data_IF_177438000361
#
_entry.id   IF_177438000361
#
_cell.length_a   1.000
_cell.length_b   1.000
_cell.length_c   1.000
_cell.angle_alpha   90.00
_cell.angle_beta   90.00
_cell.angle_gamma   90.00
#
_symmetry.space_group_name_H-M   'P 1'
#
loop_
_entity.id
_entity.type
_entity.pdbx_description
1 polymer ?
#
# COMPACT_ATOMS: atom_id res chain seq x y z
N UNK A 1 8.89 -20.47 -7.16
CA UNK A 1 8.31 -19.17 -7.23
C UNK A 1 6.76 -19.30 -7.05
N UNK A 2 5.52 -18.74 -6.31
CA UNK A 2 4.49 -18.63 -6.95
C UNK A 2 3.54 -17.75 -5.62
N UNK A 3 2.31 -17.32 -6.17
CA UNK A 3 1.50 -16.73 -4.97
C UNK A 3 1.42 -17.16 -3.50
N UNK A 4 1.74 -16.52 -2.46
CA UNK A 4 1.51 -16.92 -0.98
C UNK A 4 -0.16 -17.70 -1.31
N UNK A 5 -0.83 -18.21 -0.73
CA UNK A 5 -2.00 -18.64 -0.05
C UNK A 5 -3.12 -17.60 0.22
N UNK A 6 -1.93 -16.90 1.08
CA UNK A 6 -2.70 -16.10 2.11
C UNK A 6 -1.82 -14.55 1.64
N UNK A 7 -2.33 -13.40 1.36
CA UNK A 7 -1.56 -12.32 1.49
C UNK A 7 -0.74 -12.22 2.35
N UNK A 8 -0.99 -12.06 3.94
CA UNK A 8 -0.30 -11.66 4.82
C UNK A 8 1.17 -12.26 4.77
N UNK A 9 1.28 -14.14 4.25
CA UNK A 9 2.68 -14.39 4.24
C UNK A 9 3.62 -13.32 3.49
N UNK A 10 3.60 -12.27 2.72
CA UNK A 10 4.53 -11.48 2.24
C UNK A 10 5.07 -10.56 3.27
N UNK A 11 4.25 -10.20 4.28
CA UNK A 11 4.76 -8.83 5.45
C UNK A 11 4.70 -9.61 6.61
N UNK A 12 4.88 -10.96 6.89
CA UNK A 12 4.93 -11.31 8.65
C UNK A 12 5.97 -12.09 8.70
N UNK A 13 7.11 -11.80 9.71
CA UNK A 13 8.39 -12.24 9.89
C UNK A 13 8.71 -13.60 10.01
N UNK A 14 7.48 -14.40 10.57
CA UNK A 14 7.97 -16.10 10.56
C UNK A 14 7.56 -16.43 9.00
N UNK A 15 7.60 -15.79 7.88
CA UNK A 15 7.61 -16.08 6.64
C UNK A 15 8.46 -15.69 5.82
N UNK A 16 9.25 -14.96 6.21
CA UNK A 16 10.13 -14.04 5.43
C UNK A 16 11.47 -14.41 4.50
N UNK A 17 12.08 -15.98 5.25
CA UNK A 17 12.76 -16.48 4.24
C UNK A 17 11.78 -17.61 3.59
N UNK A 18 10.72 -17.93 3.51
CA UNK A 18 9.96 -18.80 3.01
C UNK A 18 9.07 -18.53 2.19
N UNK A 19 8.86 -17.01 1.77
CA UNK A 19 7.82 -17.45 1.05
C UNK A 19 8.09 -17.01 -0.49
N UNK A 20 7.13 -18.24 -0.95
CA UNK A 20 7.41 -18.46 -2.61
C UNK A 20 6.74 -17.10 -3.15
N UNK A 21 6.75 -15.87 -2.82
CA UNK A 21 6.06 -14.86 -3.68
C UNK A 21 7.84 -14.20 -3.90
N UNK A 22 8.55 -13.90 -2.84
CA UNK A 22 9.65 -13.30 -3.28
C UNK A 22 10.44 -13.76 -4.60
N UNK A 23 11.10 -12.82 -5.70
CA UNK A 23 11.34 -13.11 -6.43
C UNK A 23 13.15 -12.12 -6.39
N UNK A 24 13.14 -10.95 -6.31
CA UNK A 24 14.11 -10.53 -5.46
C UNK A 24 14.04 -9.65 -3.91
N UNK A 25 14.70 -9.49 -3.36
CA UNK A 25 14.67 -9.39 -1.94
C UNK A 25 15.97 -8.63 -1.05
N UNK A 26 16.06 -7.80 -0.56
CA UNK A 26 17.35 -7.46 0.04
C UNK A 26 16.79 -8.10 1.87
N UNK A 27 18.02 -8.62 1.53
CA UNK A 27 17.85 -9.43 3.25
C UNK A 27 18.55 -8.53 4.27
N UNK A 28 17.71 -9.04 5.46
CA UNK A 28 18.10 -8.25 6.88
C UNK A 28 18.64 -9.28 7.69
N UNK A 29 19.67 -9.32 8.77
CA UNK A 29 19.36 -10.08 10.04
C UNK A 29 19.41 -9.37 11.19
N UNK A 30 18.94 -10.00 12.47
CA UNK A 30 19.40 -9.22 13.76
C UNK A 30 20.16 -10.35 14.58
N UNK A 31 20.63 -9.87 15.26
CA UNK A 31 21.59 -10.69 16.50
C UNK A 31 22.76 -11.59 15.87
N UNK A 32 23.38 -11.10 15.03
CA UNK A 32 24.59 -11.99 13.64
C UNK A 32 25.68 -11.98 14.34
N UNK A 33 25.83 -11.25 15.51
CA UNK A 33 27.55 -10.66 15.78
C UNK A 33 28.11 -9.11 15.38
N UNK A 34 27.11 -8.59 14.56
CA UNK A 34 27.43 -7.19 13.99
C UNK A 34 27.26 -6.11 14.92
N UNK A 35 27.91 -5.29 15.07
CA UNK A 35 27.70 -4.14 16.24
C UNK A 35 26.44 -3.30 15.78
N UNK A 36 25.65 -2.87 16.14
CA UNK A 36 24.48 -1.77 16.55
C UNK A 36 23.61 -1.98 15.43
N UNK A 37 23.46 -2.76 14.81
CA UNK A 37 22.13 -3.08 13.83
C UNK A 37 22.88 -2.81 12.80
N UNK A 38 24.03 -3.10 12.12
CA UNK A 38 24.51 -3.38 10.91
C UNK A 38 24.19 -3.81 9.75
N UNK A 39 23.18 -4.80 9.81
CA UNK A 39 22.51 -6.11 9.19
C UNK A 39 20.79 -5.92 9.32
N UNK A 40 20.64 -4.62 10.03
CA UNK A 40 18.85 -4.66 10.53
C UNK A 40 18.09 -3.76 9.27
N UNK A 41 17.25 -4.01 9.27
CA UNK A 41 15.89 -3.20 8.05
C UNK A 41 15.63 -1.90 9.27
N UNK A 42 16.86 -0.88 9.04
CA UNK A 42 16.84 0.54 9.98
C UNK A 42 15.90 1.32 9.19
N UNK A 43 15.45 0.81 7.98
CA UNK A 43 14.27 1.68 7.44
C UNK A 43 12.83 1.64 7.88
N UNK A 44 12.67 0.26 8.07
CA UNK A 44 11.58 0.35 8.94
C UNK A 44 11.40 0.66 10.79
N UNK A 45 12.33 1.82 11.13
CA UNK A 45 12.42 2.15 12.29
C UNK A 45 11.37 3.25 12.93
N UNK A 46 11.23 4.22 11.47
CA UNK A 46 10.86 5.65 11.60
C UNK A 46 9.40 4.98 11.32
N UNK A 47 9.04 4.12 10.63
CA UNK A 47 7.55 3.70 10.15
C UNK A 47 6.98 3.30 11.57
N UNK A 48 7.69 2.73 12.49
CA UNK A 48 6.52 2.16 13.98
C UNK A 48 5.85 3.27 14.32
N UNK A 49 4.66 2.67 15.03
CA UNK A 49 3.69 3.83 15.49
C UNK A 49 4.11 4.22 16.63
N UNK A 50 3.60 5.66 16.99
CA UNK A 50 4.09 6.16 18.14
C UNK A 50 3.32 5.40 19.17
N UNK A 51 3.00 4.75 19.95
CA UNK A 51 2.60 3.75 20.56
C UNK A 51 2.96 2.84 22.06
N UNK A 52 3.49 3.48 23.20
CA UNK A 52 3.78 3.03 24.02
C UNK A 52 2.77 2.15 24.59
N UNK A 53 2.86 0.66 25.83
CA UNK A 53 4.23 0.38 25.35
C UNK A 53 4.81 -0.19 24.60
N UNK A 54 3.93 -0.69 22.71
CA UNK A 54 4.39 -1.65 22.11
C UNK A 54 5.63 -1.03 21.48
N UNK A 55 5.61 0.23 21.10
CA UNK A 55 6.42 1.02 19.92
C UNK A 55 6.87 2.12 20.27
N UNK A 56 8.28 2.80 20.17
CA UNK A 56 8.64 3.84 21.10
C UNK A 56 8.43 5.08 20.27
N UNK A 57 8.15 5.07 18.49
CA UNK A 57 8.49 6.39 17.79
C UNK A 57 7.96 5.85 16.59
N UNK A 58 7.66 6.63 15.51
CA UNK A 58 7.81 8.04 15.28
C UNK A 58 6.76 8.15 14.23
N UNK A 59 5.85 7.07 13.70
CA UNK A 59 4.61 7.10 12.80
C UNK A 59 4.81 8.02 11.46
N UNK A 60 6.01 7.28 10.74
CA UNK A 60 6.28 8.31 9.63
C UNK A 60 5.46 6.82 8.63
N UNK A 61 5.20 7.29 7.38
CA UNK A 61 4.25 6.15 6.20
C UNK A 61 3.52 6.02 6.39
N UNK A 62 2.24 7.25 6.58
CA UNK A 62 0.78 7.21 6.83
C UNK A 62 0.27 6.46 5.25
N UNK A 63 -1.05 5.81 5.55
CA UNK A 63 -1.63 5.42 4.40
C UNK A 63 -2.73 6.87 4.54
N UNK A 64 -2.84 7.34 3.05
CA UNK A 64 -3.80 8.30 2.79
C UNK A 64 -5.50 7.52 3.13
N UNK A 65 -6.28 8.79 3.14
CA UNK A 65 -7.70 8.30 3.09
C UNK A 65 -8.11 7.82 1.54
N UNK A 66 -7.54 8.77 1.04
CA UNK A 66 -7.87 8.41 -0.80
C UNK A 66 -6.75 7.02 -1.14
N UNK A 67 -6.32 6.39 -0.53
CA UNK A 67 -5.71 5.11 -0.60
C UNK A 67 -6.66 4.21 -0.34
N UNK A 68 -7.19 4.20 1.57
CA UNK A 68 -7.96 3.58 2.22
C UNK A 68 -9.21 3.69 1.64
N UNK A 69 -9.88 4.24 0.47
CA UNK A 69 -11.00 4.90 0.18
C UNK A 69 -10.89 4.00 -1.69
N UNK A 70 -9.74 3.15 -2.22
CA UNK A 70 -9.48 3.11 -2.80
C UNK A 70 -9.89 1.18 -2.82
N UNK A 71 -9.43 1.11 -1.53
CA UNK A 71 -10.02 -0.53 -1.12
C UNK A 71 -11.98 -0.69 -0.95
N UNK A 72 -12.37 0.42 -1.39
CA UNK A 72 -13.87 0.27 -0.98
C UNK A 72 -14.34 -0.40 -2.46
N UNK A 73 -15.32 -1.02 -1.95
CA UNK A 73 -15.75 -2.22 -2.80
C UNK A 73 -17.55 -1.95 -3.14
N UNK A 74 -18.42 -2.09 -4.42
CA UNK A 74 -19.69 -2.14 -4.56
C UNK A 74 -20.37 -2.98 -4.17
N UNK A 75 -21.76 -2.94 -4.14
CA UNK A 75 -22.58 -4.11 -3.74
C UNK A 75 -22.27 -5.30 -4.40
N UNK A 76 -21.21 -5.52 -5.67
CA UNK A 76 -21.02 -6.79 -6.47
C UNK A 76 -19.70 -7.22 -6.05
N UNK A 77 -19.07 -6.40 -5.78
CA UNK A 77 -17.55 -6.65 -5.13
C UNK A 77 -16.58 -6.00 -5.69
N UNK A 78 -16.95 -5.70 -6.84
CA UNK A 78 -16.00 -4.65 -7.56
C UNK A 78 -15.36 -3.46 -7.43
N UNK A 79 -14.10 -3.21 -7.26
CA UNK A 79 -13.92 -1.99 -6.95
C UNK A 79 -15.00 -0.52 -7.74
N UNK A 80 -14.91 0.33 -6.89
CA UNK A 80 -15.24 1.65 -7.05
C UNK A 80 -14.44 2.68 -7.84
N UNK A 81 -14.23 2.13 -9.16
CA UNK A 81 -13.31 2.56 -9.88
C UNK A 81 -13.07 4.17 -9.88
N UNK A 82 -14.51 4.98 -10.29
CA UNK A 82 -14.19 6.61 -10.27
C UNK A 82 -15.10 6.99 -9.19
N UNK A 83 -15.67 6.62 -8.63
CA UNK A 83 -16.33 7.12 -7.35
C UNK A 83 -15.86 6.35 -5.90
N UNK A 84 -14.94 6.03 -6.11
CA UNK A 84 -14.05 5.36 -4.92
C UNK A 84 -13.71 5.95 -3.67
N UNK A 85 -13.28 7.43 -4.19
CA UNK A 85 -13.19 8.16 -2.93
C UNK A 85 -14.18 9.51 -2.80
N UNK A 86 -15.63 9.17 -3.43
CA UNK A 86 -16.31 10.51 -2.83
C UNK A 86 -16.70 10.22 -1.15
N UNK A 87 -16.66 9.24 -0.41
CA UNK A 87 -17.28 9.13 0.84
C UNK A 87 -15.57 9.87 1.52
N UNK A 88 -16.50 10.46 2.42
CA UNK A 88 -15.51 10.83 3.54
C UNK A 88 -15.66 10.24 5.08
N UNK A 89 -14.26 9.92 5.31
CA UNK A 89 -13.85 9.38 6.87
C UNK A 89 -13.93 10.44 7.54
N UNK A 90 -14.83 11.38 8.17
CA UNK A 90 -15.18 12.00 9.37
C UNK A 90 -15.14 11.51 10.79
N UNK A 91 -13.90 11.51 11.22
CA UNK A 91 -14.02 11.59 13.04
C UNK A 91 -14.51 9.97 13.13
N UNK A 92 -15.13 9.31 12.58
CA UNK A 92 -16.00 8.15 12.98
C UNK A 92 -15.54 6.98 12.24
N UNK A 93 -13.94 6.51 12.33
CA UNK A 93 -13.77 5.59 11.89
C UNK A 93 -14.77 4.08 11.89
N UNK A 94 -15.60 3.92 12.99
CA UNK A 94 -15.47 2.64 13.00
C UNK A 94 -17.24 2.61 12.19
N UNK A 95 -17.55 3.63 12.34
CA UNK A 95 -18.87 3.88 11.34
C UNK A 95 -19.07 4.03 10.29
N UNK A 96 -18.09 4.87 9.52
CA UNK A 96 -17.15 4.39 8.42
C UNK A 96 -17.00 3.28 7.40
N UNK A 97 -15.81 2.44 8.41
CA UNK A 97 -16.02 0.97 8.06
C UNK A 97 -16.80 0.23 8.05
N UNK A 98 -17.60 0.27 8.81
CA UNK A 98 -19.03 -0.63 9.51
C UNK A 98 -19.80 -0.07 8.25
N UNK A 99 -20.68 0.84 7.98
CA UNK A 99 -21.51 1.35 6.80
C UNK A 99 -20.82 0.56 5.04
N UNK A 100 -19.51 0.68 5.09
CA UNK A 100 -19.10 0.30 3.75
C UNK A 100 -18.15 -0.98 3.48
N UNK A 101 -17.75 -1.69 2.15
CA UNK A 101 -17.86 -2.94 1.92
C UNK A 101 -15.85 -2.77 1.32
N UNK A 102 -15.08 -3.87 1.57
CA UNK A 102 -13.88 -2.91 1.36
C UNK A 102 -13.55 -4.61 0.64
N UNK A 103 -12.14 -4.41 -0.11
CA UNK A 103 -11.10 -5.16 -0.35
C UNK A 103 -10.09 -5.57 1.22
N UNK A 104 -10.14 -6.97 1.78
CA UNK A 104 -9.90 -7.04 2.77
C UNK A 104 -8.22 -7.01 2.59
N UNK A 105 -7.05 -6.31 1.65
CA UNK A 105 -6.11 -6.00 1.47
C UNK A 105 -5.85 -4.48 2.47
N UNK A 106 -6.60 -3.91 2.38
CA UNK A 106 -7.03 -2.71 3.49
C UNK A 106 -6.41 -3.05 4.48
N UNK A 107 -6.83 -4.42 5.60
CA UNK A 107 -6.76 -4.43 6.85
C UNK A 107 -5.16 -5.49 6.86
N UNK A 108 -4.98 -5.65 5.75
CA UNK A 108 -3.55 -6.93 5.65
C UNK A 108 -2.55 -5.39 5.54
N UNK A 109 -3.10 -4.30 4.81
CA UNK A 109 -2.22 -2.73 4.57
C UNK A 109 -1.95 -1.92 5.69
N UNK A 110 -2.64 -2.16 5.92
CA UNK A 110 -3.34 -0.62 7.23
C UNK A 110 -3.74 -1.24 8.79
N UNK A 111 -2.97 -0.93 9.50
CA UNK A 111 -3.61 -0.49 11.20
C UNK A 111 -4.57 0.65 10.92
N UNK A 112 -6.12 0.37 11.32
CA UNK A 112 -7.23 1.05 11.71
C UNK A 112 -7.65 1.16 12.77
N UNK A 113 -7.65 2.16 13.98
CA UNK A 113 -8.19 2.63 14.72
C UNK A 113 -9.53 1.92 15.03
N UNK A 114 -9.37 1.00 16.66
CA UNK A 114 -11.08 0.22 16.57
C UNK A 114 -10.31 -1.09 16.29
N UNK A 115 -9.52 -1.49 15.31
CA UNK A 115 -9.16 -2.84 14.78
C UNK A 115 -8.02 -3.27 15.35
N UNK A 116 -7.77 -5.04 15.42
CA UNK A 116 -6.65 -5.33 15.74
C UNK A 116 -5.64 -5.05 14.90
N UNK A 117 -4.45 -4.87 15.62
CA UNK A 117 -2.61 -4.54 14.63
C UNK A 117 -2.66 -6.05 14.59
N UNK A 118 -1.96 -6.07 13.11
CA UNK A 118 -1.26 -7.06 12.52
C UNK A 118 -1.79 -8.35 13.34
N UNK A 119 -3.06 -8.36 13.17
CA UNK A 119 -3.83 -9.77 13.30
C UNK A 119 -3.68 -10.54 14.97
N UNK A 120 -3.66 -9.76 15.55
CA UNK A 120 -3.73 -9.68 17.17
C UNK A 120 -5.13 -9.23 17.99
N UNK A 121 -5.87 -10.33 17.83
CA UNK A 121 -7.26 -10.00 18.37
C UNK A 121 -7.58 -9.31 19.54
N UNK A 122 -6.74 -9.41 20.37
CA UNK A 122 -7.02 -9.07 21.76
C UNK A 122 -6.00 -7.61 21.58
N UNK A 123 -5.43 -7.14 20.83
CA UNK A 123 -4.22 -5.66 20.49
C UNK A 123 -5.18 -4.86 19.21
N UNK A 124 -6.80 -3.91 19.90
CA UNK A 124 -6.65 -2.89 19.23
C UNK A 124 -5.96 -1.54 19.11
N UNK A 125 -5.88 -1.23 17.64
CA UNK A 125 -5.38 -0.56 17.24
C UNK A 125 -5.71 1.21 18.07
N UNK A 126 -5.12 2.18 18.50
CA UNK A 126 -6.08 3.28 19.09
C UNK A 126 -4.85 4.01 18.20
N UNK A 127 -6.13 5.26 18.51
CA UNK A 127 -6.00 6.38 17.88
C UNK A 127 -4.46 7.43 18.42
N UNK A 128 -4.49 7.47 19.72
CA UNK A 128 -3.38 7.81 20.27
C UNK A 128 -2.68 7.48 20.15
N UNK A 129 -2.21 6.08 19.33
CA UNK A 129 -1.07 5.89 18.59
C UNK A 129 -0.65 6.53 17.25
N UNK A 130 -1.04 7.01 16.62
CA UNK A 130 -1.03 8.23 15.36
C UNK A 130 -0.25 9.81 16.03
N UNK A 131 0.70 9.80 15.49
CA UNK A 131 1.36 11.06 15.24
C UNK A 131 0.66 12.12 14.37
N UNK A 132 0.29 13.38 15.02
CA UNK A 132 -0.29 14.14 14.38
C UNK A 132 -1.78 14.21 13.32
N UNK A 133 -2.42 13.26 13.97
CA UNK A 133 -3.97 12.95 13.18
C UNK A 133 -4.42 13.99 12.42
N UNK A 134 -4.48 15.23 13.24
CA UNK A 134 -5.19 16.12 12.36
C UNK A 134 -4.07 16.58 11.11
N UNK A 135 -2.92 16.47 11.20
CA UNK A 135 -2.44 16.74 9.77
C UNK A 135 -2.07 15.94 8.92
N UNK A 136 -2.08 14.40 9.10
CA UNK A 136 -1.97 13.15 8.16
C UNK A 136 -2.29 12.26 8.50
N UNK A 137 -3.69 12.16 8.92
CA UNK A 137 -4.53 11.10 9.19
C UNK A 137 -4.39 10.04 10.41
N UNK A 138 -4.82 8.93 10.45
CA UNK A 138 -5.14 7.97 11.20
C UNK A 138 -4.50 6.55 11.10
N UNK A 139 -4.54 6.69 9.53
CA UNK A 139 -3.97 4.60 9.33
C UNK A 139 -2.71 4.80 8.75
N UNK A 140 -2.28 3.91 9.47
CA UNK A 140 -0.84 3.21 9.48
C UNK A 140 -0.45 2.06 8.97
N UNK A 141 0.07 2.49 7.71
CA UNK A 141 1.14 1.26 6.97
C UNK A 141 1.37 0.40 8.17
N UNK A 142 1.49 -0.93 7.87
CA UNK A 142 1.60 -2.13 8.66
C UNK A 142 2.55 -3.01 7.60
N UNK A 143 2.47 -2.77 5.88
CA UNK A 143 3.54 -4.04 5.55
C UNK A 143 4.57 -4.50 5.95
N UNK A 144 5.68 -3.35 6.08
CA UNK A 144 6.96 -3.53 6.47
C UNK A 144 7.41 -3.20 8.29
N UNK A 145 5.86 -3.09 9.05
CA UNK A 145 6.42 -3.60 10.37
C UNK A 145 6.08 -5.30 10.73
N UNK A 146 6.44 -5.43 11.83
CA UNK A 146 6.32 -6.62 12.79
C UNK A 146 4.99 -6.49 13.94
N UNK A 147 4.39 -7.61 14.02
CA UNK A 147 3.68 -7.75 15.15
C UNK A 147 4.38 -7.14 16.63
N UNK A 148 3.11 -6.50 17.41
CA UNK A 148 3.62 -6.07 18.88
C UNK A 148 4.69 -6.92 19.44
N UNK A 149 5.23 -6.54 20.23
CA UNK A 149 5.88 -7.88 21.24
C UNK A 149 6.41 -8.81 20.20
N UNK A 150 6.85 -8.59 19.40
CA UNK A 150 8.43 -9.19 18.46
C UNK A 150 9.32 -8.47 19.63
N UNK A 151 10.39 -9.28 19.56
CA UNK A 151 11.98 -9.10 19.96
C UNK A 151 12.34 -7.54 18.77
N UNK A 152 12.29 -7.59 17.77
CA UNK A 152 12.81 -6.78 16.65
C UNK A 152 11.86 -5.52 16.31
N UNK A 153 11.24 -5.01 17.28
CA UNK A 153 10.22 -4.10 17.20
C UNK A 153 10.53 -3.03 16.52
N UNK A 154 11.93 -2.15 16.82
CA UNK A 154 12.48 -0.85 16.26
C UNK A 154 13.21 -0.95 14.97
N UNK A 155 13.93 -2.36 15.71
CA UNK A 155 15.39 -2.37 14.70
C UNK A 155 14.69 -4.36 14.16
N UNK A 156 14.08 -4.06 12.79
CA UNK A 156 13.35 -5.51 12.50
C UNK A 156 14.50 -6.23 11.56
N UNK A 157 14.49 -7.84 10.96
CA UNK A 157 14.81 -8.36 10.31
C UNK A 157 14.15 -8.73 8.89
N UNK A 158 12.48 -7.88 8.86
CA UNK A 158 12.29 -8.63 7.47
C UNK A 158 12.35 -7.96 6.73
N UNK A 159 13.09 -9.16 5.07
CA UNK A 159 13.83 -8.63 4.20
C UNK A 159 12.48 -7.51 3.44
N UNK A 160 13.19 -7.05 2.08
CA UNK A 160 12.36 -5.83 1.78
C UNK A 160 12.38 -6.43 0.18
N UNK A 161 11.02 -6.83 0.01
CA UNK A 161 10.19 -7.20 -1.25
C UNK A 161 10.95 -6.42 -2.26
N UNK A 162 11.31 -6.09 -3.02
CA UNK A 162 12.14 -5.88 -4.35
C UNK A 162 11.04 -6.16 -5.42
N UNK A 163 10.66 -7.42 -5.44
CA UNK A 163 10.15 -7.87 -6.43
C UNK A 163 9.47 -8.86 -6.32
N UNK A 164 7.98 -9.16 -6.02
CA UNK A 164 7.32 -10.21 -5.71
C UNK A 164 6.51 -10.65 -7.06
N UNK A 165 6.36 -12.12 -6.80
CA UNK A 165 5.43 -12.47 -7.97
C UNK A 165 4.13 -11.74 -8.76
N UNK A 166 3.44 -11.48 -7.61
CA UNK A 166 2.25 -10.60 -8.03
C UNK A 166 2.52 -9.44 -8.61
N UNK A 167 3.55 -8.92 -8.85
CA UNK A 167 4.11 -7.62 -9.57
C UNK A 167 4.59 -8.12 -11.40
N UNK A 168 5.27 -9.54 -11.26
CA UNK A 168 5.19 -10.13 -12.49
C UNK A 168 3.97 -10.60 -13.11
N UNK A 169 2.96 -10.97 -12.17
CA UNK A 169 1.36 -11.52 -13.19
C UNK A 169 0.70 -10.14 -13.44
N UNK A 170 0.90 -8.91 -12.87
CA UNK A 170 0.52 -7.46 -13.12
C UNK A 170 1.32 -6.98 -14.33
N UNK A 171 2.85 -7.07 -14.53
CA UNK A 171 3.30 -7.06 -15.81
C UNK A 171 2.81 -8.07 -17.14
N UNK A 172 2.32 -9.09 -16.96
CA UNK A 172 2.13 -9.72 -17.43
C UNK A 172 0.81 -9.55 -18.18
N UNK A 173 -0.49 -9.47 -16.86
CA UNK A 173 -1.51 -9.03 -17.33
C UNK A 173 -1.49 -7.77 -18.59
N UNK A 174 -0.61 -6.41 -18.23
CA UNK A 174 -0.71 -5.46 -18.87
C UNK A 174 0.00 -5.52 -19.55
N UNK A 175 0.74 -6.16 -20.25
CA UNK A 175 2.04 -6.94 -21.59
C UNK A 175 0.16 -6.98 -22.73
N UNK A 176 -0.21 -8.21 -21.67
CA UNK A 176 -1.75 -8.97 -22.48
C UNK A 176 -2.65 -8.30 -22.97
N UNK A 177 -2.67 -6.89 -22.01
CA UNK A 177 -4.15 -5.75 -22.70
C UNK A 177 -3.61 -4.98 -23.78
N UNK A 178 -2.45 -4.50 -23.46
CA UNK A 178 -1.52 -3.92 -24.60
C UNK A 178 -1.84 -4.37 -25.91
N UNK A 179 -1.48 -5.88 -26.37
CA UNK A 179 -1.11 -6.24 -26.97
C UNK A 179 -2.82 -7.21 -27.70
N UNK A 180 -3.64 -5.95 -26.92
CA UNK A 180 -5.21 -6.86 -27.57
C UNK A 180 -5.49 -7.91 -26.83
N UNK A 181 -4.98 -8.71 -26.30
CA UNK A 181 -5.36 -10.04 -25.41
C UNK A 181 -5.81 -9.80 -24.26
N UNK A 182 -6.80 -8.64 -23.94
CA UNK A 182 -7.32 -8.74 -22.63
C UNK A 182 -8.16 -9.61 -22.16
N UNK A 183 -8.64 -10.64 -23.05
CA UNK A 183 -9.14 -11.98 -22.33
C UNK A 183 -8.73 -12.50 -21.44
N UNK A 184 -7.33 -12.86 -21.72
CA UNK A 184 -5.89 -13.76 -21.41
C UNK A 184 -5.85 -12.47 -20.06
N UNK A 185 -5.60 -11.95 -20.07
CA UNK A 185 -5.38 -10.76 -18.55
C UNK A 185 -6.53 -10.94 -17.18
N UNK A 186 -7.38 -11.32 -17.65
CA UNK A 186 -9.00 -11.41 -16.67
C UNK A 186 -8.27 -12.65 -15.75
N UNK A 187 -7.81 -13.98 -16.30
CA UNK A 187 -7.87 -14.83 -15.46
C UNK A 187 -6.62 -15.03 -14.38
N UNK A 188 -5.62 -13.72 -14.61
CA UNK A 188 -4.43 -13.51 -14.14
C UNK A 188 -4.73 -12.42 -12.90
N UNK A 189 -5.60 -11.42 -13.45
CA UNK A 189 -6.03 -10.37 -12.86
C UNK A 189 -6.77 -11.05 -11.25
N UNK A 190 -7.95 -12.03 -11.73
CA UNK A 190 -9.17 -12.81 -10.64
C UNK A 190 -8.00 -13.68 -10.25
N UNK A 191 -7.12 -14.25 -10.40
CA UNK A 191 -5.79 -15.16 -9.37
C UNK A 191 -5.87 -14.61 -8.56
N UNK A 192 -5.32 -12.79 -8.60
CA UNK A 192 -5.37 -11.98 -7.79
C UNK A 192 -6.21 -11.58 -6.39
N UNK A 193 -7.80 -11.26 -6.96
CA UNK A 193 -8.60 -11.20 -6.29
C UNK A 193 -8.95 -12.39 -5.36
N UNK A 194 -8.91 -13.55 -5.78
CA UNK A 194 -9.43 -14.95 -5.51
C UNK A 194 -8.45 -14.90 -4.53
N UNK A 195 -6.90 -14.44 -4.50
CA UNK A 195 -6.04 -15.19 -3.13
C UNK A 195 -6.19 -13.79 -1.86
N UNK A 196 -6.80 -12.27 -2.00
CA UNK A 196 -6.71 -11.80 -1.74
C UNK A 196 -8.68 -11.83 -0.70
N UNK A 197 -9.43 -12.91 -1.61
CA UNK A 197 -10.55 -13.00 -1.11
C UNK A 197 -10.27 -14.20 0.22
N UNK A 198 -9.61 -14.74 -0.15
CA UNK A 198 -9.17 -16.45 0.93
C UNK A 198 -8.23 -15.64 1.71
N UNK A 199 -7.33 -14.61 1.77
CA UNK A 199 -6.93 -14.03 2.94
C UNK A 199 -7.48 -13.32 3.93
N UNK A 200 -8.73 -13.12 3.71
CA UNK A 200 -9.91 -12.84 4.84
C UNK A 200 -9.97 -13.67 6.03
N UNK A 201 -9.37 -14.59 6.21
CA UNK A 201 -9.52 -15.65 7.12
C UNK A 201 -8.62 -15.05 8.32
N UNK A 202 -7.95 -14.52 8.77
CA UNK A 202 -7.06 -13.59 9.11
C UNK A 202 -7.71 -12.95 10.09
N UNK A 203 -8.50 -12.12 9.31
CA UNK A 203 -8.94 -10.70 9.91
C UNK A 203 -10.12 -11.11 10.70
N UNK A 204 -9.84 -11.83 11.76
CA UNK A 204 -11.24 -11.81 13.18
C UNK A 204 -10.85 -10.87 14.07
N UNK A 205 -12.11 -10.47 14.48
CA UNK A 205 -11.86 -9.82 15.98
C UNK A 205 -11.51 -11.03 17.23
N UNK A 206 -11.37 -10.33 18.22
CA UNK A 206 -11.44 -11.78 18.97
C UNK A 206 -12.73 -12.71 19.51
N UNK A 207 -13.95 -12.04 19.25
CA UNK A 207 -15.35 -13.00 19.13
C UNK A 207 -15.13 -13.81 17.34
N UNK A 208 -14.42 -13.53 16.98
CA UNK A 208 -14.50 -14.48 15.52
C UNK A 208 -14.96 -13.81 14.51
N UNK A 209 -15.52 -12.87 14.43
CA UNK A 209 -16.59 -11.82 13.44
C UNK A 209 -15.35 -10.95 12.70
N UNK A 210 -15.62 -10.69 11.31
CA UNK A 210 -14.52 -10.17 10.58
C UNK A 210 -14.14 -8.83 11.25
N UNK A 211 -13.25 -8.18 10.56
CA UNK A 211 -13.04 -6.56 11.20
C UNK A 211 -14.15 -6.03 10.66
N UNK A 212 -14.18 -6.16 9.28
CA UNK A 212 -15.21 -5.24 8.30
C UNK A 212 -15.98 -6.02 7.81
N UNK A 213 -17.28 -5.43 6.61
CA UNK A 213 -17.58 -5.65 5.62
C UNK A 213 -16.53 -6.33 4.24
N UNK A 214 -16.20 -7.31 4.20
CA UNK A 214 -14.92 -7.46 3.28
C UNK A 214 -15.98 -8.51 2.30
N UNK A 215 -15.80 -7.96 0.97
CA UNK A 215 -16.57 -8.04 -0.11
C UNK A 215 -15.76 -7.89 -1.51
N UNK A 216 -14.87 -8.74 -2.18
CA UNK A 216 -14.16 -8.86 -3.65
C UNK A 216 -15.17 -10.30 -4.45
N UNK A 217 -15.21 -9.67 -5.12
CA UNK A 217 -16.01 -10.74 -6.44
C UNK A 217 -14.80 -10.39 -7.62
N UNK A 218 -14.96 -11.76 -8.39
CA UNK A 218 -13.84 -11.96 -9.91
C UNK A 218 -15.01 -11.68 -11.19
N UNK A 219 -14.09 -11.05 -12.00
CA UNK A 219 -14.44 -10.19 -13.15
C UNK A 219 -14.72 -11.49 -13.91
N UNK A 220 -16.15 -11.63 -13.61
CA UNK A 220 -16.70 -12.68 -14.82
C UNK A 220 -17.81 -12.00 -15.85
N UNK A 221 -18.75 -11.15 -16.22
CA UNK A 221 -18.83 -10.74 -17.36
C UNK A 221 -18.26 -10.49 -18.33
N UNK A 222 -18.15 -11.34 -19.23
CA UNK A 222 -17.39 -11.48 -21.07
C UNK A 222 -17.77 -9.99 -21.37
N UNK A 223 -19.01 -9.62 -21.56
CA UNK A 223 -19.27 -8.53 -22.65
C UNK A 223 -18.62 -7.42 -21.76
N UNK A 224 -18.53 -6.91 -20.51
CA UNK A 224 -18.28 -5.88 -19.60
C UNK A 224 -16.45 -5.93 -20.55
N UNK A 225 -15.82 -7.13 -20.07
CA UNK A 225 -14.66 -7.32 -20.48
C UNK A 225 -14.00 -6.07 -21.89
N UNK A 226 -13.75 -5.30 -21.49
CA UNK A 226 -13.52 -4.54 -22.54
C UNK A 226 -11.69 -3.98 -22.98
N UNK A 227 -11.17 -3.89 -23.80
CA UNK A 227 -9.57 -3.37 -23.39
C UNK A 227 -9.81 -2.45 -22.73
N UNK A 228 -10.66 -1.32 -22.43
CA UNK A 228 -10.50 -0.38 -21.85
C UNK A 228 -10.70 -0.65 -20.40
N UNK A 229 -11.93 -1.63 -19.94
CA UNK A 229 -11.96 -1.57 -19.10
C UNK A 229 -11.22 -2.54 -18.03
N UNK A 230 -10.30 -3.59 -18.90
CA UNK A 230 -9.47 -4.78 -18.60
C UNK A 230 -7.99 -3.85 -18.42
N UNK A 231 -7.96 -2.40 -19.04
CA UNK A 231 -6.68 -1.73 -18.41
C UNK A 231 -7.06 -0.87 -17.21
N UNK A 232 -8.21 -0.16 -17.00
CA UNK A 232 -8.69 0.48 -15.70
C UNK A 232 -8.83 -0.54 -14.95
N UNK A 233 -9.28 -1.83 -15.31
CA UNK A 233 -9.29 -3.08 -13.55
C UNK A 233 -7.68 -3.48 -13.17
N UNK A 234 -7.00 -3.71 -14.47
CA UNK A 234 -5.70 -3.77 -14.15
C UNK A 234 -4.85 -2.63 -13.42
N UNK A 235 -5.03 -1.16 -13.72
CA UNK A 235 -4.11 -0.17 -13.25
C UNK A 235 -5.05 -0.18 -11.46
N UNK A 236 -6.14 -0.46 -11.28
CA UNK A 236 -6.93 -0.34 -10.00
C UNK A 236 -6.47 -1.75 -9.06
N UNK A 237 -6.41 -2.68 -9.89
CA UNK A 237 -5.64 -4.11 -9.21
C UNK A 237 -3.69 -3.80 -8.65
N UNK A 238 -3.38 -3.34 -9.36
CA UNK A 238 -1.69 -3.08 -9.45
C UNK A 238 -1.56 -1.98 -7.99
N UNK A 239 -2.65 -1.10 -7.92
CA UNK A 239 -2.84 0.01 -6.74
C UNK A 239 -2.69 -0.79 -5.58
N UNK A 240 -3.90 -1.48 -5.36
CA UNK A 240 -4.50 -2.36 -4.65
C UNK A 240 -3.67 -3.27 -4.30
N UNK A 241 -2.69 -4.17 -4.63
CA UNK A 241 -1.91 -4.95 -4.29
C UNK A 241 -0.37 -4.26 -4.21
N UNK A 242 -0.28 -3.50 -4.71
CA UNK A 242 1.01 -2.67 -4.07
C UNK A 242 0.96 -1.36 -3.39
N UNK A 243 -0.16 -1.38 -2.45
CA UNK A 243 -0.54 -0.33 -1.54
C UNK A 243 0.41 -0.52 -0.49
N UNK A 244 1.38 0.91 -0.18
CA UNK A 244 2.42 1.47 0.51
C UNK A 244 3.48 0.30 0.74
N UNK A 245 4.14 0.13 -1.10
CA UNK A 245 5.26 -0.37 -1.52
C UNK A 245 5.89 0.33 -1.96
N UNK A 246 5.74 1.09 -2.18
CA UNK A 246 6.48 2.65 -2.71
C UNK A 246 6.13 2.30 -4.74
N UNK A 247 5.52 1.50 -5.27
CA UNK A 247 5.28 1.59 -6.24
C UNK A 247 4.59 2.55 -7.41
N UNK A 248 3.11 3.36 -6.88
CA UNK A 248 2.50 3.79 -7.43
C UNK A 248 2.62 4.81 -8.24
N UNK A 249 3.64 5.69 -7.67
CA UNK A 249 4.17 6.88 -8.42
C UNK A 249 5.18 6.30 -9.81
N UNK A 250 5.74 5.67 -9.88
CA UNK A 250 6.48 4.88 -11.05
C UNK A 250 5.65 4.53 -12.50
N UNK A 251 4.21 3.64 -11.53
CA UNK A 251 3.56 3.27 -12.52
C UNK A 251 2.69 4.45 -13.15
N UNK A 252 2.27 5.21 -12.26
CA UNK A 252 1.70 6.44 -12.74
C UNK A 252 2.54 7.18 -13.82
N UNK A 253 3.77 7.48 -13.47
CA UNK A 253 4.74 7.89 -14.50
C UNK A 253 4.85 7.25 -15.90
N UNK A 254 5.18 5.76 -15.78
CA UNK A 254 5.24 4.47 -17.10
C UNK A 254 3.89 4.41 -18.11
N UNK A 255 2.79 4.80 -17.39
CA UNK A 255 1.42 5.16 -17.77
C UNK A 255 1.12 6.14 -18.65
N UNK A 256 2.14 7.31 -18.18
CA UNK A 256 1.73 8.33 -18.95
C UNK A 256 0.61 9.46 -18.17
N UNK A 257 0.33 8.93 -16.74
CA UNK A 257 -1.12 9.93 -16.06
C UNK A 257 -0.50 10.00 -14.99
N UNK A 258 0.77 10.08 -14.88
CA UNK A 258 0.79 11.51 -13.31
C UNK A 258 0.35 11.89 -12.90
N UNK A 259 0.68 13.63 -13.58
CA UNK A 259 0.27 14.85 -13.25
C UNK A 259 -1.58 14.74 -13.45
N UNK A 260 -1.96 14.23 -14.40
CA UNK A 260 -3.14 14.33 -14.35
C UNK A 260 -4.09 14.03 -12.62
N UNK A 261 -3.32 12.71 -12.52
CA UNK A 261 -3.37 11.78 -11.42
C UNK A 261 -3.29 12.57 -10.01
N UNK A 262 -2.24 12.92 -10.05
CA UNK A 262 -1.53 13.98 -9.02
C UNK A 262 -2.61 14.85 -8.61
N UNK A 263 -2.71 16.01 -10.18
CA UNK A 263 -3.38 17.03 -9.75
C UNK A 263 -5.12 16.43 -9.16
N UNK A 264 -5.48 15.95 -9.77
CA UNK A 264 -7.33 15.43 -8.97
C UNK A 264 -6.50 14.61 -7.62
N UNK A 265 -5.64 14.17 -6.94
CA UNK A 265 -5.65 14.03 -5.68
C UNK A 265 -5.70 15.20 -4.88
N UNK A 266 -4.96 15.80 -5.34
CA UNK A 266 -4.02 17.45 -4.60
C UNK A 266 -5.78 17.89 -4.43
N UNK A 267 -6.67 18.28 -5.70
CA UNK A 267 -8.11 18.80 -5.73
C UNK A 267 -8.90 18.30 -4.53
N UNK A 268 -8.90 16.92 -4.65
CA UNK A 268 -9.30 16.67 -2.98
C UNK A 268 -9.04 16.97 -1.83
N UNK A 269 -7.84 16.58 -1.72
CA UNK A 269 -6.84 16.63 -0.48
C UNK A 269 -6.63 17.86 0.32
N UNK A 270 -6.91 18.85 -0.61
CA UNK A 270 -6.99 20.20 -0.41
C UNK A 270 -8.45 20.47 0.32
N UNK A 271 -9.51 19.52 0.37
CA UNK A 271 -10.41 19.90 1.46
C UNK A 271 -10.17 19.33 2.42
N UNK A 272 -8.98 18.69 2.85
CA UNK A 272 -9.14 18.04 4.28
C UNK A 272 -7.97 18.18 4.94
N UNK A 273 -7.01 18.67 4.23
CA UNK A 273 -5.39 19.19 4.76
C UNK A 273 -5.51 20.33 4.23
N UNK A 274 -4.88 21.58 5.21
CA UNK A 274 -4.89 23.33 4.53
C UNK A 274 -3.44 23.04 4.08
N UNK A 275 -2.57 22.17 5.02
CA UNK A 275 -1.32 22.47 3.99
C UNK A 275 -0.76 21.84 2.80
N UNK A 276 -1.71 21.34 2.31
CA UNK A 276 -1.78 21.55 0.60
C UNK A 276 -2.11 21.76 -0.01
N UNK A 277 -2.52 23.39 0.54
CA UNK A 277 -3.36 24.20 -0.43
C UNK A 277 -2.60 24.46 -1.14
N UNK A 278 -1.10 25.09 -1.55
CA UNK A 278 -0.23 25.33 -2.74
C UNK A 278 -0.30 24.22 -3.22
N UNK A 279 -0.39 22.51 -3.22
CA UNK A 279 0.42 21.66 -3.81
C UNK A 279 -0.47 21.62 -5.35
N UNK A 280 0.75 21.54 -6.67
CA UNK A 280 0.27 21.41 -7.70
C UNK A 280 1.71 20.71 -7.78
N UNK A 281 0.94 19.30 -9.13
CA UNK A 281 2.31 18.77 -9.85
C UNK A 281 2.36 19.44 -11.17
N UNK A 282 3.63 19.78 -11.86
CA UNK A 282 4.20 20.40 -12.92
C UNK A 282 4.35 19.07 -13.36
N UNK A 283 3.99 18.87 -14.58
CA UNK A 283 4.52 18.04 -15.59
C UNK A 283 5.89 18.36 -16.55
N UNK A 284 6.64 17.38 -16.45
CA UNK A 284 8.20 17.56 -17.04
C UNK A 284 9.08 18.17 -15.74
N UNK A 285 8.54 18.45 -14.58
CA UNK A 285 9.65 18.90 -13.60
C UNK A 285 9.28 18.18 -12.72
N UNK A 286 8.19 18.02 -11.89
CA UNK A 286 7.56 16.97 -10.92
C UNK A 286 8.04 15.49 -10.94
N UNK A 287 8.15 14.78 -11.82
CA UNK A 287 8.50 13.65 -11.95
C UNK A 287 10.07 13.96 -11.37
N UNK A 288 10.89 14.27 -11.66
CA UNK A 288 12.43 14.05 -10.96
C UNK A 288 12.48 15.18 -9.55
N UNK A 289 13.39 14.96 -9.21
CA UNK A 289 13.68 15.79 -8.01
C UNK A 289 15.03 16.50 -8.28
N UNK A 290 15.28 17.65 -7.68
CA UNK A 290 16.45 18.19 -8.00
C UNK A 290 17.71 17.52 -7.44
N UNK A 291 18.64 17.69 -8.13
CA UNK A 291 19.57 17.15 -7.98
C UNK A 291 20.15 18.50 -6.82
N UNK A 292 20.93 17.90 -5.77
CA UNK A 292 21.49 19.04 -4.25
C UNK A 292 22.20 19.87 -5.46
N UNK A 293 22.25 21.20 -4.58
CA UNK A 293 22.97 22.57 -4.72
C UNK A 293 24.66 22.20 -4.68
N UNK A 294 25.11 21.45 -3.48
CA UNK A 294 26.04 21.23 -3.11
C UNK A 294 27.15 20.04 -4.41
N UNK A 295 25.79 18.95 -4.49
CA UNK A 295 26.46 18.02 -5.48
C UNK A 295 26.68 18.81 -6.95
N UNK A 296 25.73 19.69 -7.65
CA UNK A 296 26.43 20.68 -8.68
C UNK A 296 27.42 21.41 -8.83
N UNK A 297 27.79 21.94 -6.92
CA UNK A 297 29.07 22.70 -6.89
C UNK A 297 30.21 21.76 -7.31
N UNK A 298 29.76 20.31 -6.11
CA UNK A 298 31.00 19.76 -6.32
C UNK A 298 31.07 18.63 -7.73
N UNK A 299 30.21 19.18 -8.76
CA UNK A 299 30.29 18.46 -10.45
C UNK A 299 30.77 19.67 -11.41
N UNK A 300 31.24 20.71 -10.80
CA UNK A 300 31.87 21.57 -11.68
C UNK A 300 32.03 21.89 -13.24
N UNK A 301 30.38 21.67 -13.32
CA UNK A 301 29.60 21.79 -14.70
C UNK A 301 29.28 20.96 -15.15
N UNK A 302 29.96 19.51 -14.44
CA UNK A 302 29.62 18.08 -15.30
C UNK A 302 28.42 17.54 -15.20
N UNK A 303 27.73 18.10 -14.11
CA UNK A 303 26.41 17.61 -13.83
C UNK A 303 25.31 18.61 -14.62
N UNK A 304 24.35 18.30 -15.35
CA UNK A 304 23.07 18.93 -15.97
C UNK A 304 21.96 18.92 -14.84
N UNK A 305 21.38 20.12 -14.41
CA UNK A 305 20.02 20.14 -13.25
C UNK A 305 18.95 19.80 -13.97
N UNK A 306 17.83 19.05 -13.28
CA UNK A 306 16.80 18.63 -13.88
C UNK A 306 16.03 19.28 -14.24
N UNK A 307 15.17 19.26 -15.29
CA UNK A 307 13.98 20.18 -15.78
C UNK A 307 13.24 20.94 -14.66
N UNK A 308 13.39 22.11 -14.87
CA UNK A 308 12.55 23.00 -13.85
C UNK A 308 13.16 23.45 -12.84
N UNK A 309 14.30 22.84 -12.21
CA UNK A 309 15.05 23.54 -11.41
C UNK A 309 16.41 24.20 -11.61
#
# INVERSE_FOLDING_TARGET
VGLCEDFAENFLPEYDNATKEAIWEIQYSINDGTSSGGNTNNGAELNAPSWEPYFPCCDFHKMSFNMANAFRTGTDGLPLFDTFNDAEMKGRFKEYFDENSFDPRLSHTAAIPGYPYKYNPDLLYEEKASRSPGDYGYLKSVKELVPAGCDCIIVNRMNVKQIRYAEVLLWKAEILIQLDRHKEARPIINKLRERANNSRIRLLMADGTPYMNYKVSLYTDEAAWTKDYAWKALMFENRLETACEGRRFFDLQRWGILEPTMNAYFKKEKTRFSWMNNAVFVAGRDEYKPIPQQQMNWAKGNYIQNPGY
#
